data_IF_311206289701
#
_entry.id   IF_311206289701
#
_cell.length_a   1.000
_cell.length_b   1.000
_cell.length_c   1.000
_cell.angle_alpha   90.00
_cell.angle_beta   90.00
_cell.angle_gamma   90.00
#
_symmetry.space_group_name_H-M   'P 1'
#
loop_
_entity.id
_entity.type
_entity.pdbx_description
1 polymer ?
#
# COMPACT_ATOMS: atom_id res chain seq x y z
N UNK A 1 4.29 11.56 0.70
CA UNK A 1 4.50 12.98 0.07
C UNK A 1 5.19 13.76 -1.03
N UNK A 2 6.32 14.05 -0.84
CA UNK A 2 7.31 14.69 -1.34
C UNK A 2 7.81 14.09 -2.81
N UNK A 3 8.05 12.66 -2.63
CA UNK A 3 8.26 11.78 -4.10
C UNK A 3 7.21 11.90 -4.81
N UNK A 4 5.83 11.82 -4.64
CA UNK A 4 4.68 11.87 -4.94
C UNK A 4 4.38 13.01 -5.99
N UNK A 5 5.14 13.86 -5.28
CA UNK A 5 5.09 15.47 -5.94
C UNK A 5 5.79 15.67 -6.94
N UNK A 6 7.21 15.35 -6.29
CA UNK A 6 8.45 15.09 -7.30
C UNK A 6 7.73 14.70 -8.53
N UNK A 7 7.42 13.35 -8.74
CA UNK A 7 6.49 12.22 -9.72
C UNK A 7 5.74 13.19 -10.99
N UNK A 8 5.16 14.89 -10.32
CA UNK A 8 4.19 15.08 -11.21
C UNK A 8 4.61 16.84 -11.58
N UNK A 9 5.98 16.94 -11.24
CA UNK A 9 6.49 18.31 -11.14
C UNK A 9 6.22 19.46 -10.39
N UNK A 10 6.14 18.58 -9.40
CA UNK A 10 5.66 19.78 -8.17
C UNK A 10 6.71 19.81 -7.00
N UNK A 11 6.92 21.08 -6.52
CA UNK A 11 7.67 21.12 -5.48
C UNK A 11 7.01 20.87 -4.12
N UNK A 12 7.87 20.17 -3.24
CA UNK A 12 7.36 19.40 -1.90
C UNK A 12 6.71 20.90 -1.07
N UNK A 13 6.14 20.06 -0.33
CA UNK A 13 5.33 21.00 0.97
C UNK A 13 5.35 20.76 1.79
N UNK A 14 5.83 21.52 3.07
CA UNK A 14 6.63 21.40 4.22
C UNK A 14 5.19 21.09 5.34
N UNK A 15 5.43 20.02 6.23
CA UNK A 15 4.34 19.35 7.05
C UNK A 15 3.84 20.80 7.95
N UNK A 16 2.57 20.35 8.00
CA UNK A 16 2.00 21.71 8.72
C UNK A 16 1.92 21.14 10.57
N UNK A 17 2.39 21.75 11.53
CA UNK A 17 2.55 20.68 12.93
C UNK A 17 1.07 21.12 13.37
N UNK A 18 0.40 21.65 13.35
CA UNK A 18 -1.21 22.06 13.42
C UNK A 18 -2.42 21.17 12.85
N UNK A 19 -1.89 20.33 12.05
CA UNK A 19 -2.67 19.07 10.99
C UNK A 19 -2.20 17.83 12.07
N UNK A 20 -3.62 17.08 12.24
CA UNK A 20 -3.33 15.53 12.29
C UNK A 20 -2.11 15.18 11.42
N UNK A 21 -2.16 13.61 11.56
CA UNK A 21 -1.13 12.66 10.55
C UNK A 21 -1.91 12.53 9.44
N UNK A 22 -3.10 12.52 9.28
CA UNK A 22 -3.49 11.99 7.99
C UNK A 22 -3.73 13.08 7.25
N UNK A 23 -4.51 14.01 7.78
CA UNK A 23 -4.75 15.66 7.45
C UNK A 23 -3.44 16.47 6.74
N UNK A 24 -1.96 15.95 8.13
CA UNK A 24 -0.91 16.78 6.71
C UNK A 24 -0.49 15.68 5.81
N UNK A 25 -0.73 14.25 6.01
CA UNK A 25 -0.48 14.15 4.62
C UNK A 25 -1.14 14.28 3.63
N UNK A 26 -2.75 14.30 2.90
CA UNK A 26 -2.92 15.12 2.48
C UNK A 26 -2.25 16.57 1.95
N UNK A 27 -2.23 17.26 2.82
CA UNK A 27 -1.90 18.59 2.85
C UNK A 27 -0.38 18.62 2.08
N UNK A 28 0.18 17.76 2.53
CA UNK A 28 1.75 17.47 1.77
C UNK A 28 2.00 17.07 0.50
N UNK A 29 0.55 16.28 -0.08
CA UNK A 29 0.60 15.72 -1.02
C UNK A 29 -0.22 16.31 -2.37
N UNK A 30 -1.28 17.33 -1.88
CA UNK A 30 -2.27 18.01 -2.66
C UNK A 30 -2.29 19.41 -2.26
N UNK A 31 -1.85 20.02 -1.14
CA UNK A 31 -1.66 21.32 -1.26
C UNK A 31 -2.77 21.56 -0.04
N UNK A 32 -4.02 20.48 0.00
CA UNK A 32 -5.52 20.66 0.67
C UNK A 32 -5.55 19.62 1.92
N UNK A 33 -6.53 19.55 2.79
CA UNK A 33 -6.90 18.89 3.04
C UNK A 33 -8.27 18.28 2.57
N UNK A 34 -8.59 17.00 2.26
CA UNK A 34 -10.23 16.88 1.90
C UNK A 34 -11.23 16.58 2.53
N UNK A 35 -12.13 15.80 1.97
CA UNK A 35 -13.46 16.15 2.85
C UNK A 35 -12.95 15.06 3.97
N UNK A 36 -13.65 15.42 5.18
CA UNK A 36 -13.50 14.89 6.48
C UNK A 36 -13.58 13.68 6.34
N UNK A 37 -14.50 13.16 5.72
CA UNK A 37 -14.86 11.28 5.35
C UNK A 37 -13.80 10.82 4.65
N UNK A 38 -12.71 11.41 3.47
CA UNK A 38 -11.64 11.26 3.19
C UNK A 38 -10.64 10.75 4.04
N UNK A 39 -10.26 12.02 5.05
CA UNK A 39 -9.54 12.19 6.06
C UNK A 39 -9.52 10.59 6.80
N UNK A 40 -10.87 10.38 7.53
CA UNK A 40 -11.04 9.87 7.72
C UNK A 40 -11.19 8.17 7.86
N UNK A 41 -11.20 7.99 6.32
CA UNK A 41 -11.50 6.25 5.30
C UNK A 41 -9.67 6.09 5.43
N UNK A 42 -8.94 7.49 5.08
CA UNK A 42 -7.71 7.11 5.38
C UNK A 42 -6.84 6.74 6.63
N UNK A 43 -7.53 7.62 7.58
CA UNK A 43 -7.09 7.22 8.94
C UNK A 43 -7.66 5.86 9.56
N UNK A 44 -8.52 4.88 8.98
CA UNK A 44 -9.09 3.62 8.96
C UNK A 44 -7.93 3.14 8.41
N UNK A 45 -7.59 2.80 6.95
CA UNK A 45 -6.60 2.48 6.58
C UNK A 45 -5.42 2.27 6.55
N UNK A 46 -4.95 3.50 7.61
CA UNK A 46 -3.73 3.58 7.90
C UNK A 46 -3.60 2.76 9.54
N UNK A 47 -4.42 2.60 10.13
CA UNK A 47 -5.14 1.71 11.43
C UNK A 47 -4.87 0.49 10.86
N UNK A 48 -5.72 -0.20 10.17
CA UNK A 48 -5.59 -1.42 9.42
C UNK A 48 -4.15 -2.45 9.00
N UNK A 49 -3.48 -1.25 8.33
CA UNK A 49 -2.83 -1.64 7.59
C UNK A 49 -1.24 -1.41 8.92
N UNK A 50 -1.53 -0.99 10.08
CA UNK A 50 -0.83 -1.29 10.90
C UNK A 50 0.21 -2.31 11.47
N UNK A 51 -0.55 -2.99 11.60
CA UNK A 51 0.35 -4.51 12.18
C UNK A 51 -0.37 -5.63 11.64
N UNK A 52 0.36 -6.81 11.11
CA UNK A 52 -0.41 -8.22 11.07
C UNK A 52 0.21 -9.25 11.05
N UNK A 53 1.11 -9.39 12.22
CA UNK A 53 1.65 -10.41 12.86
C UNK A 53 3.20 -10.97 11.58
N UNK A 54 4.00 -12.40 11.62
CA UNK A 54 4.57 -12.61 11.10
C UNK A 54 4.43 -12.73 9.62
N UNK A 55 3.44 -11.82 9.10
CA UNK A 55 3.86 -11.59 7.44
C UNK A 55 5.06 -11.28 7.37
N UNK A 56 5.20 -11.48 5.67
CA UNK A 56 6.48 -11.90 5.09
C UNK A 56 7.29 -10.50 5.32
N UNK A 57 7.04 -9.84 5.53
CA UNK A 57 7.75 -8.26 5.36
C UNK A 57 8.83 -8.05 7.14
N UNK A 58 7.37 -8.49 8.29
CA UNK A 58 7.75 -8.42 9.90
C UNK A 58 8.51 -9.50 9.77
N UNK A 59 8.44 -10.72 9.01
CA UNK A 59 9.60 -11.74 9.47
C UNK A 59 10.97 -11.39 8.98
N UNK A 60 10.82 -10.87 7.98
CA UNK A 60 12.77 -10.11 7.22
C UNK A 60 12.84 -9.14 8.02
N UNK A 61 12.32 -8.14 8.96
CA UNK A 61 12.84 -7.32 9.70
C UNK A 61 13.51 -8.12 11.01
N UNK A 62 12.58 -8.87 11.61
CA UNK A 62 13.01 -9.92 12.51
C UNK A 62 14.40 -11.32 12.58
N UNK A 63 14.29 -11.28 11.12
CA UNK A 63 15.67 -12.02 10.65
C UNK A 63 16.65 -11.10 10.95
N UNK A 64 17.10 -10.16 10.12
CA UNK A 64 17.48 -8.81 10.73
C UNK A 64 18.47 -8.88 11.75
N UNK A 65 17.38 -8.09 12.76
CA UNK A 65 17.24 -7.94 13.68
C UNK A 65 18.10 -9.35 15.15
N UNK A 66 17.88 -10.23 14.47
CA UNK A 66 18.20 -11.42 15.65
C UNK A 66 19.82 -11.77 15.16
N UNK A 67 20.66 -10.93 14.59
CA UNK A 67 21.71 -10.57 14.27
C UNK A 67 22.29 -9.29 15.01
N UNK A 68 21.64 -8.63 16.02
CA UNK A 68 21.87 -7.56 16.12
C UNK A 68 22.45 -6.50 15.62
N UNK A 69 21.64 -6.12 14.24
CA UNK A 69 21.64 -5.46 13.03
C UNK A 69 20.62 -4.35 14.12
N UNK A 70 21.12 -3.28 12.75
CA UNK A 70 20.25 -1.80 13.40
C UNK A 70 18.61 -1.81 13.54
N UNK A 71 18.08 -1.37 13.65
CA UNK A 71 17.02 -0.43 13.53
C UNK A 71 16.61 -0.46 11.68
N UNK A 72 17.64 0.86 11.38
CA UNK A 72 17.27 0.98 10.05
C UNK A 72 17.87 -0.07 8.81
N UNK A 73 18.39 -0.94 9.04
CA UNK A 73 18.72 -2.40 8.63
C UNK A 73 18.34 -3.30 8.46
N UNK A 74 16.84 -3.14 9.70
CA UNK A 74 15.66 -4.25 9.81
C UNK A 74 14.53 -3.74 9.04
N UNK A 75 14.64 -2.21 8.75
CA UNK A 75 13.22 -1.44 8.53
C UNK A 75 13.45 -1.67 6.58
N UNK A 76 14.83 -1.53 6.52
CA UNK A 76 15.09 -1.17 4.81
C UNK A 76 14.67 -2.93 4.35
N UNK A 77 15.44 -3.97 4.88
CA UNK A 77 14.88 -5.40 4.41
C UNK A 77 13.13 -5.38 4.27
N UNK A 78 12.39 -5.05 5.66
CA UNK A 78 11.33 -5.26 5.93
C UNK A 78 10.86 -4.89 4.21
N UNK A 79 10.98 -3.37 4.20
CA UNK A 79 10.73 -2.54 2.52
C UNK A 79 10.85 -3.34 1.54
N UNK A 80 11.92 -3.98 1.26
CA UNK A 80 12.39 -4.59 0.77
C UNK A 80 11.42 -5.59 0.31
N UNK A 81 11.03 -6.42 1.20
CA UNK A 81 10.10 -7.59 1.32
C UNK A 81 8.29 -6.89 1.40
N UNK A 82 8.29 -6.41 1.74
CA UNK A 82 6.78 -5.47 0.79
C UNK A 82 6.79 -4.91 0.00
N UNK A 83 7.93 -4.38 -0.80
CA UNK A 83 7.67 -4.45 -2.45
C UNK A 83 7.11 -5.57 -3.16
N UNK A 84 7.24 -6.72 -3.11
CA UNK A 84 6.90 -7.73 -3.67
C UNK A 84 5.73 -8.00 -4.01
N UNK A 85 4.87 -8.41 -5.44
CA UNK A 85 3.78 -8.14 -5.45
C UNK A 85 2.99 -9.37 -5.01
N UNK A 86 3.69 -10.59 -4.63
CA UNK A 86 2.60 -11.06 -3.81
C UNK A 86 2.93 -11.11 -2.08
N UNK A 87 3.07 -9.53 -1.97
CA UNK A 87 2.68 -9.01 -0.62
C UNK A 87 2.38 -7.55 -0.35
N UNK A 88 2.93 -6.65 0.09
CA UNK A 88 2.44 -5.14 0.12
C UNK A 88 2.34 -4.58 -1.58
N UNK A 89 3.20 -5.28 -2.56
CA UNK A 89 2.74 -4.81 -3.99
C UNK A 89 1.32 -5.16 -4.23
N UNK A 90 0.57 -5.96 -3.48
CA UNK A 90 -0.40 -6.24 -4.03
C UNK A 90 -1.47 -4.94 -4.54
N UNK A 91 -1.87 -3.92 -3.60
CA UNK A 91 -2.62 -2.99 -3.69
C UNK A 91 -3.01 -2.38 -4.93
N UNK A 92 -1.64 -2.03 -5.42
CA UNK A 92 -1.09 -1.54 -6.31
C UNK A 92 -1.52 -1.91 -8.10
N UNK A 93 -1.23 -3.63 -7.72
CA UNK A 93 -1.74 -4.56 -9.20
C UNK A 93 -3.27 -4.67 -8.89
N UNK A 94 -3.70 -4.27 -7.63
CA UNK A 94 -5.42 -4.69 -8.33
C UNK A 94 -5.81 -3.74 -8.66
N UNK A 95 -5.18 -2.35 -8.78
CA UNK A 95 -5.65 -1.03 -9.25
C UNK A 95 -5.72 -1.00 -10.58
N UNK A 96 -4.32 -1.63 -11.61
CA UNK A 96 -3.84 -2.29 -12.53
C UNK A 96 -4.67 -3.11 -13.09
N UNK A 97 -5.06 -4.28 -12.40
CA UNK A 97 -6.01 -5.31 -12.55
C UNK A 97 -7.68 -4.65 -13.01
N UNK A 98 -7.97 -3.64 -12.02
CA UNK A 98 -9.12 -3.07 -12.28
C UNK A 98 -9.07 -2.01 -13.78
N UNK A 99 -7.99 -1.25 -13.95
CA UNK A 99 -7.60 -0.76 -14.99
C UNK A 99 -8.03 -1.60 -16.16
N UNK A 100 -7.29 -2.81 -16.61
CA UNK A 100 -7.65 -3.88 -17.17
C UNK A 100 -9.20 -4.23 -17.66
N UNK A 101 -10.32 -4.41 -16.50
CA UNK A 101 -11.14 -4.71 -16.75
C UNK A 101 -11.89 -3.89 -17.51
N UNK A 102 -11.74 -2.42 -17.05
CA UNK A 102 -12.57 -0.92 -17.54
C UNK A 102 -13.98 -0.74 -17.21
N UNK A 103 -15.06 -1.54 -17.20
CA UNK A 103 -16.13 -1.64 -17.09
C UNK A 103 -16.78 -3.16 -16.34
N UNK A 104 -17.61 -2.83 -15.15
CA UNK A 104 -18.13 -3.60 -14.40
C UNK A 104 -19.09 -5.01 -15.05
N UNK A 105 -19.38 -4.26 -16.41
CA UNK A 105 -20.41 -5.21 -17.15
C UNK A 105 -19.47 -6.34 -17.73
N UNK A 106 -17.73 -5.91 -18.11
CA UNK A 106 -17.08 -7.11 -18.35
C UNK A 106 -16.32 -7.57 -17.53
N UNK A 107 -15.78 -7.53 -16.38
CA UNK A 107 -15.81 -8.03 -15.08
C UNK A 107 -15.78 -9.84 -15.13
N UNK A 108 -16.92 -10.29 -15.37
CA UNK A 108 -16.99 -11.33 -15.04
C UNK A 108 -16.52 -12.39 -16.62
N UNK A 109 -16.39 -11.78 -17.59
CA UNK A 109 -15.84 -12.16 -19.15
C UNK A 109 -14.34 -12.54 -18.33
N UNK A 110 -13.90 -11.32 -17.77
CA UNK A 110 -11.83 -11.30 -17.98
C UNK A 110 -11.80 -11.91 -16.73
N UNK A 111 -12.40 -12.41 -15.71
CA UNK A 111 -12.23 -13.04 -14.44
C UNK A 111 -12.42 -14.69 -15.52
N UNK A 112 -13.27 -14.71 -15.87
CA UNK A 112 -13.16 -16.68 -16.63
C UNK A 112 -11.83 -16.63 -17.42
N UNK A 113 -11.11 -15.96 -18.17
CA UNK A 113 -10.20 -15.77 -19.03
C UNK A 113 -8.74 -15.80 -18.25
N UNK A 114 -8.99 -15.18 -16.90
CA UNK A 114 -7.67 -14.91 -15.77
C UNK A 114 -7.57 -16.06 -15.22
N UNK A 115 -9.01 -16.87 -14.89
CA UNK A 115 -8.87 -17.88 -14.33
C UNK A 115 -8.13 -19.42 -15.21
N UNK A 116 -8.98 -19.50 -16.46
CA UNK A 116 -8.47 -20.30 -17.49
C UNK A 116 -6.74 -20.23 -18.01
N UNK A 117 -6.62 -18.76 -17.86
CA UNK A 117 -4.69 -18.97 -18.34
C UNK A 117 -4.24 -18.96 -16.62
N UNK A 118 -4.84 -19.21 -15.75
CA UNK A 118 -4.18 -19.62 -14.41
C UNK A 118 -3.83 -18.53 -13.96
N UNK A 119 -3.83 -17.07 -14.50
CA UNK A 119 -3.69 -15.98 -13.64
C UNK A 119 -3.97 -15.76 -12.31
N UNK A 120 -2.73 -14.86 -11.37
CA UNK A 120 -3.20 -14.87 -10.21
C UNK A 120 -4.44 -13.90 -10.16
N UNK A 121 -4.85 -14.07 -9.20
CA UNK A 121 -6.44 -12.81 -8.67
C UNK A 121 -5.84 -11.71 -7.83
N UNK A 122 -5.04 -10.46 -8.35
CA UNK A 122 -4.49 -10.03 -7.25
C UNK A 122 -6.08 -9.51 -5.97
N UNK A 123 -5.57 -9.22 -4.93
CA UNK A 123 -6.59 -8.74 -4.01
C UNK A 123 -7.14 -10.06 -3.29
N UNK A 124 -7.05 -11.47 -4.03
CA UNK A 124 -7.53 -12.81 -3.46
C UNK A 124 -6.24 -13.55 -3.03
N UNK A 125 -6.58 -14.57 -1.91
CA UNK A 125 -6.16 -15.19 -1.24
C UNK A 125 -5.41 -15.12 -0.06
N UNK A 126 -5.14 -15.52 1.04
CA UNK A 126 -4.56 -15.03 2.08
C UNK A 126 -4.31 -16.36 2.83
N UNK A 127 -3.08 -16.09 3.81
CA UNK A 127 -2.33 -17.42 4.01
C UNK A 127 -3.45 -17.79 5.57
N UNK A 128 -3.86 -16.76 6.04
CA UNK A 128 -4.11 -17.10 7.12
C UNK A 128 -5.53 -17.38 7.18
N UNK A 129 -6.41 -16.23 6.73
CA UNK A 129 -7.71 -16.11 6.31
C UNK A 129 -8.06 -17.11 5.11
N UNK A 130 -9.62 -17.39 6.04
CA UNK A 130 -10.18 -19.12 5.12
C UNK A 130 -11.57 -18.39 4.49
#
# INVERSE_FOLDING_TARGET
>A
AAHQRRRRGLDPIAPDPKLGYAENFFHMCFGEVPAKEVVHCFEISLTLYAEHSFNASTFTARVITSTLSDLYSAVTGAIGALKGPLHGGANEAVMDMLDEVRDPADAARWLDQALAEKRKIMGFGHRVYK
#
